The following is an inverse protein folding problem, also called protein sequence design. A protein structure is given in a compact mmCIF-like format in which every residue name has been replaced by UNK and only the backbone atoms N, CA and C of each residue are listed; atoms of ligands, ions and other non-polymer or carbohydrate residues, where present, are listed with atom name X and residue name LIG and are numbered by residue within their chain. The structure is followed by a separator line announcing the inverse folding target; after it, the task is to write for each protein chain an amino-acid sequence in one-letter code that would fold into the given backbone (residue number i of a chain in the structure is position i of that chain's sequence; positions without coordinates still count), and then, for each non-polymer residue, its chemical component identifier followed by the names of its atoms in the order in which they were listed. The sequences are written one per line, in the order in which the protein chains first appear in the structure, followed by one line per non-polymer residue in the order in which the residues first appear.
data_IF_097765665225
#
_entry.id   IF_097765665225
#
_cell.length_a   1.000
_cell.length_b   1.000
_cell.length_c   1.000
_cell.angle_alpha   90.00
_cell.angle_beta   90.00
_cell.angle_gamma   90.00
#
_symmetry.space_group_name_H-M   'P 1'
#
loop_
_entity.id
_entity.type
_entity.pdbx_description
1 polymer ?
#
# COMPACT_ATOMS: atom_id res chain seq x y z
N UNK A 1 -2.48 -22.47 -5.02
CA UNK A 1 -1.50 -21.25 -4.70
C UNK A 1 -1.63 -20.13 -5.06
N UNK A 2 -1.85 -18.75 -4.61
CA UNK A 2 -1.66 -17.73 -5.17
C UNK A 2 -0.43 -17.30 -6.23
N UNK A 3 -0.21 -17.52 -7.24
CA UNK A 3 1.46 -17.43 -8.37
C UNK A 3 1.85 -16.06 -7.50
N UNK A 4 3.18 -16.50 -7.56
CA UNK A 4 3.90 -15.05 -7.21
C UNK A 4 4.98 -14.81 -8.15
N UNK A 5 4.76 -13.67 -8.87
CA UNK A 5 5.48 -13.05 -9.84
C UNK A 5 6.86 -12.26 -8.96
N UNK A 6 7.81 -12.53 -10.09
CA UNK A 6 8.97 -11.69 -9.37
C UNK A 6 9.30 -10.41 -10.32
N UNK A 7 9.40 -9.36 -10.68
CA UNK A 7 9.60 -8.58 -11.41
C UNK A 7 10.92 -7.86 -11.33
N UNK A 8 12.06 -8.05 -11.98
CA UNK A 8 13.80 -7.45 -12.25
C UNK A 8 13.49 -5.67 -12.09
N UNK A 9 12.59 -4.99 -12.67
CA UNK A 9 12.45 -3.77 -12.76
C UNK A 9 10.91 -3.53 -12.99
N UNK A 10 10.49 -1.90 -12.86
CA UNK A 10 9.46 -0.95 -13.11
C UNK A 10 9.27 -1.23 -14.41
N UNK A 11 9.56 -1.55 -15.38
CA UNK A 11 8.96 -1.94 -16.82
C UNK A 11 8.21 -2.84 -16.66
N UNK A 12 9.24 -4.20 -16.27
CA UNK A 12 8.23 -5.27 -16.43
C UNK A 12 7.19 -5.80 -15.48
N UNK A 13 6.95 -4.64 -14.25
CA UNK A 13 5.45 -4.49 -13.74
C UNK A 13 4.51 -3.56 -14.62
N UNK A 14 5.16 -2.88 -14.93
CA UNK A 14 3.94 -2.08 -15.81
C UNK A 14 3.97 -2.45 -16.68
N UNK A 15 4.18 -3.15 -17.42
CA UNK A 15 3.95 -3.96 -18.70
C UNK A 15 2.73 -4.82 -18.33
N UNK A 16 3.12 -5.90 -17.37
CA UNK A 16 1.87 -6.81 -16.59
C UNK A 16 0.45 -6.00 -16.05
N UNK A 17 1.05 -4.99 -15.78
CA UNK A 17 -0.42 -4.05 -15.26
C UNK A 17 -1.14 -3.44 -16.39
N UNK A 18 -0.65 -3.51 -17.73
CA UNK A 18 -1.22 -3.44 -18.83
C UNK A 18 -1.99 -4.18 -19.67
N UNK A 19 -1.66 -5.31 -19.28
CA UNK A 19 -2.11 -6.22 -20.07
C UNK A 19 -2.65 -7.10 -19.23
N UNK A 20 -3.14 -7.04 -17.88
CA UNK A 20 -3.93 -7.38 -16.90
C UNK A 20 -4.79 -6.39 -15.98
N UNK A 21 -5.18 -5.04 -16.75
CA UNK A 21 -5.80 -4.55 -15.50
C UNK A 21 -7.46 -4.75 -15.46
N UNK A 22 -8.08 -6.19 -15.81
CA UNK A 22 -8.98 -6.47 -15.40
C UNK A 22 -8.70 -7.86 -13.91
N UNK A 23 -7.72 -7.96 -13.56
CA UNK A 23 -6.65 -8.68 -12.64
C UNK A 23 -7.39 -7.90 -11.17
N UNK A 24 -7.98 -8.97 -10.56
CA UNK A 24 -8.60 -8.67 -9.14
C UNK A 24 -7.67 -8.65 -8.13
N UNK A 25 -5.84 -9.18 -8.04
CA UNK A 25 -4.99 -9.21 -6.98
C UNK A 25 -4.10 -9.89 -7.91
N UNK A 26 -2.97 -9.13 -7.78
CA UNK A 26 -1.73 -9.85 -7.99
C UNK A 26 -1.21 -9.99 -6.35
N UNK A 27 0.84 -11.24 -6.53
CA UNK A 27 1.21 -11.19 -5.56
C UNK A 27 2.55 -11.08 -6.25
N UNK A 28 2.96 -9.96 -5.87
CA UNK A 28 4.76 -9.26 -6.04
C UNK A 28 5.88 -10.33 -5.08
N UNK A 29 6.68 -10.68 -5.98
CA UNK A 29 7.63 -11.33 -5.03
C UNK A 29 8.69 -10.36 -5.14
N UNK A 30 9.87 -10.03 -4.01
CA UNK A 30 11.51 -9.26 -4.15
C UNK A 30 12.08 -10.19 -3.14
N UNK A 31 13.46 -10.05 -4.01
CA UNK A 31 14.79 -10.41 -3.12
C UNK A 31 14.84 -9.42 -2.05
N UNK A 32 15.72 -9.86 -0.90
CA UNK A 32 16.15 -9.45 0.14
C UNK A 32 17.82 -8.48 -0.43
N UNK A 33 17.67 -7.36 0.10
CA UNK A 33 19.40 -6.59 -0.33
C UNK A 33 20.46 -7.84 -0.27
N UNK A 34 20.19 -8.64 1.07
CA UNK A 34 21.69 -9.39 1.17
C UNK A 34 21.81 -10.20 -0.08
N UNK A 35 21.02 -10.49 -0.85
CA UNK A 35 20.76 -11.68 -1.76
C UNK A 35 21.74 -11.08 -2.91
N UNK A 36 21.92 -10.00 -3.31
CA UNK A 36 22.66 -9.26 -4.17
C UNK A 36 22.02 -8.97 -5.70
N UNK A 37 20.93 -10.07 -5.35
CA UNK A 37 19.76 -10.62 -6.83
C UNK A 37 19.61 -9.07 -7.08
N UNK A 38 19.09 -9.11 -8.74
CA UNK A 38 18.06 -7.65 -9.26
C UNK A 38 16.88 -8.42 -8.58
N UNK A 39 16.01 -6.56 -8.51
CA UNK A 39 15.06 -6.77 -7.89
C UNK A 39 14.29 -5.80 -7.84
N UNK A 40 12.54 -5.66 -8.55
CA UNK A 40 11.78 -4.34 -8.18
C UNK A 40 11.95 -4.27 -6.95
N UNK A 41 12.22 -2.71 -6.64
CA UNK A 41 12.11 -2.09 -5.10
C UNK A 41 10.60 -1.91 -4.91
N UNK A 42 10.30 -2.07 -3.45
CA UNK A 42 8.75 -1.65 -3.03
C UNK A 42 8.45 -0.26 -3.44
N UNK A 43 9.18 0.65 -3.44
CA UNK A 43 9.06 2.28 -3.31
C UNK A 43 8.56 2.52 -4.99
N UNK A 44 9.60 1.52 -5.77
CA UNK A 44 9.00 1.46 -7.28
C UNK A 44 7.89 0.72 -7.53
N UNK A 45 7.32 -0.14 -7.10
CA UNK A 45 6.44 -1.29 -7.25
C UNK A 45 5.19 -0.16 -6.72
N UNK A 46 5.44 0.55 -5.52
CA UNK A 46 4.26 1.49 -5.15
C UNK A 46 3.86 2.54 -6.26
N UNK A 47 5.15 2.76 -6.73
CA UNK A 47 5.15 4.15 -7.75
C UNK A 47 4.33 3.94 -9.05
N UNK A 48 4.52 2.78 -9.46
CA UNK A 48 3.80 1.80 -10.91
C UNK A 48 2.38 1.70 -10.45
N UNK A 49 2.10 0.91 -9.43
CA UNK A 49 0.91 0.64 -8.89
C UNK A 49 -0.33 1.48 -8.54
N UNK A 50 0.25 2.94 -8.29
CA UNK A 50 -0.37 4.05 -8.13
C UNK A 50 -0.78 4.73 -9.64
N UNK A 51 0.19 4.68 -10.66
CA UNK A 51 0.14 5.32 -12.10
C UNK A 51 -1.04 4.27 -12.17
N UNK A 52 -1.26 3.15 -12.03
CA UNK A 52 -2.86 2.34 -12.64
C UNK A 52 -4.22 2.27 -11.51
N UNK A 53 -4.05 3.18 -10.42
CA UNK A 53 -5.21 2.93 -9.81
C UNK A 53 -4.87 1.57 -8.35
N UNK A 54 -3.53 1.05 -8.55
CA UNK A 54 -3.24 -0.06 -7.64
C UNK A 54 -2.86 0.26 -6.34
N UNK A 55 -2.91 -0.53 -5.44
CA UNK A 55 -2.38 -0.16 -3.73
C UNK A 55 -2.24 -1.72 -3.62
N UNK A 56 -0.57 -1.26 -2.92
CA UNK A 56 0.06 -2.45 -2.11
C UNK A 56 -0.62 -2.75 -0.62
N UNK A 57 -0.51 -4.30 -0.58
CA UNK A 57 -1.35 -4.48 0.87
C UNK A 57 -0.60 -5.44 2.07
N UNK A 58 -1.11 -6.31 1.84
CA UNK A 58 -0.23 -7.55 3.35
C UNK A 58 1.32 -8.16 2.62
N UNK A 59 1.91 -7.72 3.21
CA UNK A 59 3.31 -8.01 3.00
C UNK A 59 3.47 -9.61 3.90
N UNK A 60 4.27 -10.58 3.09
CA UNK A 60 4.35 -11.60 3.70
C UNK A 60 5.77 -12.25 3.74
N UNK A 61 6.73 -13.18 4.17
CA UNK A 61 7.73 -13.60 4.08
C UNK A 61 7.36 -14.74 3.42
N UNK A 62 8.21 -14.82 2.25
CA UNK A 62 8.11 -16.47 2.01
C UNK A 62 9.61 -17.42 2.30
N UNK A 63 10.27 -16.79 2.37
CA UNK A 63 12.05 -17.70 3.08
C UNK A 63 12.97 -16.58 3.56
N UNK A 64 14.16 -16.96 3.75
CA UNK A 64 15.09 -16.00 3.93
C UNK A 64 15.39 -15.05 3.64
N UNK A 65 15.57 -15.38 1.93
CA UNK A 65 15.73 -14.58 1.01
C UNK A 65 14.53 -13.82 0.40
N UNK A 66 13.41 -13.88 0.71
CA UNK A 66 12.86 -13.66 -0.25
C UNK A 66 11.61 -13.20 0.56
N UNK A 67 10.40 -12.18 0.39
CA UNK A 67 9.45 -12.26 0.48
C UNK A 67 8.42 -11.49 -0.58
N UNK A 68 7.34 -11.33 -0.20
CA UNK A 68 5.73 -11.14 -1.45
C UNK A 68 5.00 -9.60 -0.33
N UNK A 69 4.32 -8.91 -2.02
CA UNK A 69 3.81 -8.21 -1.29
C UNK A 69 2.08 -7.83 -1.81
N UNK A 70 1.21 -8.16 -1.71
CA UNK A 70 -0.26 -8.03 -2.10
C UNK A 70 -0.11 -6.66 -3.05
N UNK A 71 -0.82 -6.92 -4.34
CA UNK A 71 -1.62 -5.89 -5.26
C UNK A 71 -2.91 -6.05 -5.13
N UNK A 72 -3.46 -4.94 -4.87
CA UNK A 72 -4.92 -4.98 -5.50
C UNK A 72 -5.51 -3.44 -6.31
N UNK A 73 -6.33 -3.62 -6.90
CA UNK A 73 -7.52 -2.57 -7.62
C UNK A 73 -7.81 -1.63 -6.78
N UNK A 74 -7.60 -0.32 -6.43
CA UNK A 74 -8.41 0.56 -4.98
C UNK A 74 -9.43 1.16 -5.29
N UNK A 75 -10.53 0.44 -4.47
CA UNK A 75 -11.88 1.18 -4.63
C UNK A 75 -11.79 2.76 -4.59
N UNK A 76 -12.62 2.92 -5.10
CA UNK A 76 -13.24 4.81 -5.05
C UNK A 76 -12.87 5.51 -3.77
N UNK A 77 -13.57 4.88 -2.60
CA UNK A 77 -13.97 5.15 -1.68
C UNK A 77 -12.73 5.06 -0.61
N UNK A 78 -11.59 4.46 -0.80
CA UNK A 78 -10.25 4.41 -0.46
C UNK A 78 -9.80 5.43 -0.12
N UNK A 79 -9.40 5.25 1.47
CA UNK A 79 -8.15 6.88 1.94
C UNK A 79 -6.82 6.95 1.00
N UNK A 80 -6.19 7.85 0.94
CA UNK A 80 -4.90 8.31 0.69
C UNK A 80 -4.16 8.21 1.86
N UNK A 81 -2.93 7.91 1.96
CA UNK A 81 -1.79 8.32 2.77
C UNK A 81 -1.20 9.43 2.34
N UNK A 82 -0.83 10.76 3.14
CA UNK A 82 0.10 11.76 2.65
C UNK A 82 1.19 11.22 1.82
N UNK A 83 1.83 10.06 2.10
CA UNK A 83 2.85 9.80 1.22
C UNK A 83 2.29 9.10 -0.06
N UNK A 84 1.61 8.60 -0.29
CA UNK A 84 0.83 8.71 -1.54
C UNK A 84 0.37 9.74 -2.20
N UNK A 85 -0.31 10.80 -1.76
CA UNK A 85 -0.58 11.60 -1.96
C UNK A 85 0.96 12.22 -2.66
N UNK A 86 2.23 12.17 -1.83
CA UNK A 86 2.70 13.14 -2.24
C UNK A 86 3.51 12.34 -3.76
N UNK A 87 3.61 10.92 -3.89
CA UNK A 87 4.06 10.10 -4.65
C UNK A 87 3.28 10.36 -6.03
N UNK A 88 1.61 10.33 -5.93
CA UNK A 88 0.95 10.68 -7.32
C UNK A 88 1.05 12.17 -8.06
N UNK A 89 1.21 13.14 -7.16
CA UNK A 89 1.44 14.33 -7.15
C UNK A 89 3.01 14.62 -8.10
N UNK A 90 3.91 13.99 -7.74
CA UNK A 90 5.54 14.11 -8.43
C UNK A 90 5.35 12.75 -9.88
N UNK A 91 4.34 11.78 -9.90
CA UNK A 91 4.08 11.02 -10.66
C UNK A 91 3.05 11.65 -12.00
N UNK A 92 2.70 12.38 -11.57
CA UNK A 92 1.99 13.78 -12.17
C UNK A 92 2.27 14.80 -13.07
N UNK A 93 3.18 15.40 -12.51
CA UNK A 93 4.08 16.14 -12.92
C UNK A 93 5.20 15.63 -13.71
N UNK A 94 5.79 14.14 -13.72
CA UNK A 94 6.40 13.45 -14.92
C UNK A 94 5.51 12.62 -15.52
N UNK A 95 4.17 12.75 -16.10
CA UNK A 95 3.28 12.60 -17.07
C UNK A 95 3.20 10.81 -17.22
N UNK A 96 3.27 10.49 -15.94
CA UNK A 96 3.36 8.63 -15.84
C UNK A 96 2.21 8.42 -15.45
N UNK A 97 1.14 9.26 -14.78
CA UNK A 97 -0.06 8.49 -14.24
C UNK A 97 -0.92 8.22 -15.45
N UNK A 98 -1.68 7.16 -15.46
CA UNK A 98 -3.09 6.45 -16.44
C UNK A 98 -4.67 6.96 -15.97
N UNK A 99 -4.97 6.77 -17.10
CA UNK A 99 -6.42 7.39 -16.94
C UNK A 99 -6.98 6.75 -15.60
N UNK A 100 -6.80 5.52 -15.58
CA UNK A 100 -7.38 4.62 -14.31
C UNK A 100 -6.82 5.25 -12.72
N UNK A 101 -5.46 5.32 -12.84
CA UNK A 101 -5.09 6.14 -11.47
C UNK A 101 -5.63 7.38 -11.60
N UNK A 102 -5.38 8.36 -12.24
CA UNK A 102 -5.99 9.77 -12.20
C UNK A 102 -7.23 9.67 -11.69
N UNK A 103 -8.38 8.77 -12.45
CA UNK A 103 -9.94 8.54 -11.94
C UNK A 103 -9.96 8.59 -10.13
N UNK A 104 -9.14 7.53 -9.90
CA UNK A 104 -9.41 7.17 -8.25
C UNK A 104 -8.08 8.49 -7.51
N UNK A 105 -7.25 9.29 -7.96
CA UNK A 105 -6.74 9.96 -7.50
C UNK A 105 -8.00 11.16 -7.37
N UNK A 106 -8.57 11.95 -8.54
CA UNK A 106 -9.33 12.96 -8.42
C UNK A 106 -10.53 12.81 -7.98
N UNK A 107 -11.30 11.75 -7.57
CA UNK A 107 -11.95 11.21 -6.47
C UNK A 107 -12.02 11.37 -4.85
N UNK A 108 -10.55 11.44 -4.46
CA UNK A 108 -10.77 11.63 -3.03
C UNK A 108 -11.33 12.81 -2.63
N UNK A 109 -11.84 12.58 -1.40
CA UNK A 109 -12.22 13.96 -0.18
C UNK A 109 -11.38 14.38 -0.31
N UNK A 110 -9.80 13.74 0.79
CA UNK A 110 -8.83 14.60 1.50
C UNK A 110 -7.64 15.09 0.81
N UNK A 111 -7.70 15.95 0.49
CA UNK A 111 -6.20 16.79 -0.72
C UNK A 111 -4.74 16.48 0.39
N UNK A 112 -4.69 16.27 1.36
CA UNK A 112 -3.71 16.15 2.13
C UNK A 112 -3.18 14.52 2.21
N UNK A 113 -4.03 13.68 2.16
CA UNK A 113 -4.09 12.66 3.09
C UNK A 113 -4.06 12.60 4.16
N UNK A 114 -4.30 11.30 4.95
CA UNK A 114 -3.84 11.27 6.66
C UNK A 114 -1.93 10.82 6.37
N UNK A 115 -1.62 11.21 7.81
CA UNK A 115 -0.51 10.97 8.35
C UNK A 115 -0.18 10.01 9.99
N UNK A 116 1.11 9.33 9.82
CA UNK A 116 0.62 8.45 10.95
C UNK A 116 0.96 9.56 12.12
N UNK A 117 1.57 10.94 11.89
CA UNK A 117 1.82 11.77 13.13
C UNK A 117 0.42 11.95 13.78
N UNK A 118 -0.68 11.98 13.46
CA UNK A 118 -2.09 12.43 13.53
C UNK A 118 -2.52 10.83 14.77
N UNK A 119 -1.57 9.76 14.71
CA UNK A 119 -2.43 8.42 15.39
C UNK A 119 -2.20 8.51 16.60
N UNK A 120 -1.33 9.29 17.32
CA UNK A 120 -0.70 9.48 18.68
C UNK A 120 -1.80 10.61 19.38
N UNK A 121 -2.51 10.18 19.21
CA UNK A 121 -3.67 10.84 19.50
C UNK A 121 -4.47 10.73 21.25
N UNK A 122 -4.39 11.39 22.30
CA UNK A 122 -5.08 10.72 24.01
C UNK A 122 -6.57 10.39 23.21
N UNK A 123 -6.83 8.99 23.68
CA UNK A 123 -8.00 8.21 23.76
C UNK A 123 -8.97 9.89 24.11
N UNK A 124 -9.92 9.90 23.71
CA UNK A 124 -11.04 10.52 24.51
C UNK A 124 -11.88 9.76 25.48
N UNK A 125 -11.87 10.78 26.67
CA UNK A 125 -12.08 9.97 28.12
C UNK A 125 -13.26 9.14 27.95
N UNK A 126 -14.37 9.52 27.04
CA UNK A 126 -15.55 8.89 26.81
C UNK A 126 -15.29 7.30 26.40
N UNK A 127 -14.41 6.85 25.20
CA UNK A 127 -14.15 5.81 25.04
C UNK A 127 -13.17 5.27 25.82
N UNK A 128 -12.03 5.89 26.35
CA UNK A 128 -11.46 5.35 27.61
C UNK A 128 -12.59 4.40 28.67
N UNK A 129 -12.94 5.30 28.98
CA UNK A 129 -14.41 4.28 29.93
C UNK A 129 -15.10 3.31 29.15
N UNK A 130 -15.56 3.47 28.11
CA UNK A 130 -15.72 2.42 27.40
C UNK A 130 -14.63 1.08 27.54
N UNK A 131 -13.92 1.54 27.14
CA UNK A 131 -12.48 0.19 27.40
C UNK A 131 -12.53 -0.04 28.48
N UNK A 132 -12.58 0.49 29.50
CA UNK A 132 -12.15 0.07 30.88
C UNK A 132 -13.67 -0.33 31.46
N UNK A 133 -14.57 -0.40 31.06
CA UNK A 133 -15.56 -0.88 31.72
C UNK A 133 -15.81 -2.70 30.66
N UNK A 134 -14.77 -2.84 29.89
CA UNK A 134 -14.72 -4.10 29.14
C UNK A 134 -13.17 -4.77 29.56
N UNK A 135 -12.97 -5.35 30.92
CA UNK A 135 -11.64 -5.91 31.63
C UNK A 135 -10.88 -6.24 30.44
N UNK A 136 -11.16 -7.54 29.48
CA UNK A 136 -10.38 -8.16 27.88
C UNK A 136 -9.90 -6.84 27.77
N UNK A 137 -10.81 -6.22 27.03
CA UNK A 137 -10.26 -4.99 25.60
C UNK A 137 -9.71 -3.72 26.69
N UNK A 138 -9.66 -3.93 27.73
CA UNK A 138 -8.83 -2.80 28.77
C UNK A 138 -7.17 -3.52 28.79
N UNK A 139 -7.30 -4.77 28.96
CA UNK A 139 -6.09 -5.50 29.47
C UNK A 139 -5.44 -6.07 27.71
N UNK A 140 -6.11 -5.98 26.95
CA UNK A 140 -5.47 -6.09 25.51
C UNK A 140 -4.85 -4.95 25.13
N UNK A 141 -5.54 -3.27 25.56
CA UNK A 141 -4.68 -2.33 25.32
C UNK A 141 -3.63 -1.66 25.33
N UNK A 142 -3.26 -1.72 26.81
CA UNK A 142 -2.91 -1.55 28.08
C UNK A 142 -1.38 -2.58 27.37
N UNK A 143 -1.64 -3.69 27.33
CA UNK A 143 -0.77 -4.77 27.03
C UNK A 143 -0.04 -4.47 25.36
N UNK A 144 -0.44 -3.70 24.78
CA UNK A 144 -0.11 -3.08 23.12
C UNK A 144 1.50 -2.60 23.71
N UNK A 145 2.59 -3.03 23.80
CA UNK A 145 3.87 -2.87 23.85
C UNK A 145 4.72 -3.63 22.62
#
# INVERSE_FOLDING_TARGET
MVDVIFFNDQEEFRDWLEENAEASELWVGYFRKSTGRASLTWSASVDVALCFGWIDGIRKTIDQQSYKIRFTPRKITSVWSAVNVKKVKTLIQLGKMKPAGMHLFNNRTDAQGYSAEQRNVPLAKAYEQQIKANQSAWTFLTNLA
#
